data_IF_774152502219
#
_entry.id   IF_774152502219
#
_cell.length_a   1.000
_cell.length_b   1.000
_cell.length_c   1.000
_cell.angle_alpha   90.00
_cell.angle_beta   90.00
_cell.angle_gamma   90.00
#
_symmetry.space_group_name_H-M   'P 1'
#
loop_
_entity.id
_entity.type
_entity.pdbx_description
1 polymer ?
2 non-polymer ?
3 water ?
#
# COMPACT_ATOMS: atom_id res chain seq x y z
N UNK A 2 3.86 -13.46 0.97
CA UNK A 2 2.39 -13.65 0.77
C UNK A 2 1.98 -13.69 -0.69
N UNK A 3 2.95 -13.46 -1.57
CA UNK A 3 2.71 -13.46 -3.00
C UNK A 3 1.86 -12.24 -3.37
N UNK A 4 0.55 -12.43 -3.56
CA UNK A 4 -0.31 -11.30 -3.92
C UNK A 4 -0.39 -10.24 -2.82
N UNK A 5 -0.72 -10.64 -1.58
CA UNK A 5 -0.78 -9.61 -0.54
C UNK A 5 0.57 -8.89 -0.42
N UNK A 6 1.65 -9.64 -0.62
CA UNK A 6 2.98 -9.06 -0.57
C UNK A 6 3.18 -8.13 -1.77
N UNK A 7 2.85 -8.60 -2.97
CA UNK A 7 3.00 -7.74 -4.15
C UNK A 7 2.19 -6.45 -4.01
N UNK A 8 0.94 -6.57 -3.57
CA UNK A 8 0.08 -5.40 -3.41
C UNK A 8 0.66 -4.45 -2.36
N UNK A 9 1.10 -5.01 -1.23
CA UNK A 9 1.68 -4.17 -0.18
C UNK A 9 2.83 -3.31 -0.73
N UNK A 10 3.71 -3.93 -1.50
CA UNK A 10 4.85 -3.21 -2.05
C UNK A 10 4.42 -2.12 -3.03
N UNK A 11 3.43 -2.41 -3.88
CA UNK A 11 2.95 -1.39 -4.82
C UNK A 11 2.34 -0.22 -4.02
N UNK A 12 1.64 -0.54 -2.94
CA UNK A 12 1.02 0.47 -2.10
C UNK A 12 2.03 1.41 -1.43
N UNK A 13 3.08 0.81 -0.85
CA UNK A 13 4.11 1.59 -0.18
C UNK A 13 4.83 2.49 -1.18
N UNK A 14 5.10 1.96 -2.37
CA UNK A 14 5.78 2.77 -3.39
C UNK A 14 4.91 3.98 -3.78
N UNK A 15 3.65 3.71 -4.07
CA UNK A 15 2.71 4.74 -4.48
C UNK A 15 2.47 5.77 -3.38
N UNK A 16 2.37 5.31 -2.14
CA UNK A 16 2.15 6.22 -1.03
C UNK A 16 3.34 7.18 -0.92
N UNK A 17 4.55 6.64 -0.97
CA UNK A 17 5.73 7.49 -0.88
C UNK A 17 5.79 8.53 -1.99
N UNK A 18 5.46 8.12 -3.21
CA UNK A 18 5.48 9.03 -4.34
C UNK A 18 4.46 10.16 -4.16
N UNK A 19 3.25 9.80 -3.72
CA UNK A 19 2.21 10.81 -3.52
C UNK A 19 2.52 11.78 -2.38
N UNK A 20 3.11 11.28 -1.30
CA UNK A 20 3.46 12.15 -0.19
C UNK A 20 4.42 13.24 -0.68
N UNK A 21 5.34 12.87 -1.58
CA UNK A 21 6.30 13.81 -2.14
C UNK A 21 5.59 14.83 -3.03
N UNK A 22 4.45 14.41 -3.57
CA UNK A 22 3.63 15.25 -4.44
C UNK A 22 2.67 16.10 -3.61
N UNK A 23 2.86 16.09 -2.29
CA UNK A 23 2.02 16.85 -1.38
C UNK A 23 0.55 16.39 -1.29
N UNK A 24 0.29 15.11 -1.56
CA UNK A 24 -1.08 14.61 -1.47
C UNK A 24 -1.47 14.45 -0.01
N UNK A 25 -2.75 14.61 0.30
CA UNK A 25 -3.23 14.44 1.67
C UNK A 25 -3.37 12.93 1.91
N UNK A 26 -3.48 12.52 3.16
CA UNK A 26 -3.62 11.10 3.44
C UNK A 26 -4.91 10.56 2.86
N UNK A 27 -5.98 11.37 2.86
CA UNK A 27 -7.22 10.88 2.27
C UNK A 27 -7.10 10.77 0.75
N UNK A 28 -6.43 11.72 0.09
CA UNK A 28 -6.30 11.61 -1.36
C UNK A 28 -5.54 10.32 -1.71
N UNK A 29 -4.56 9.95 -0.88
CA UNK A 29 -3.79 8.73 -1.14
C UNK A 29 -4.71 7.52 -0.99
N UNK A 30 -5.50 7.51 0.07
CA UNK A 30 -6.43 6.41 0.31
C UNK A 30 -7.41 6.27 -0.87
N UNK A 31 -7.97 7.38 -1.31
CA UNK A 31 -8.92 7.35 -2.42
C UNK A 31 -8.27 6.85 -3.72
N UNK A 32 -7.10 7.38 -4.01
CA UNK A 32 -6.39 7.01 -5.22
C UNK A 32 -5.92 5.56 -5.28
N UNK A 33 -5.34 5.05 -4.19
CA UNK A 33 -4.89 3.65 -4.21
C UNK A 33 -6.08 2.72 -4.35
N UNK A 34 -7.19 3.06 -3.71
CA UNK A 34 -8.38 2.22 -3.81
C UNK A 34 -8.84 2.11 -5.26
N UNK A 35 -8.75 3.21 -5.99
CA UNK A 35 -9.13 3.24 -7.40
C UNK A 35 -8.10 2.50 -8.25
N UNK A 36 -6.82 2.60 -7.87
CA UNK A 36 -5.78 1.92 -8.63
C UNK A 36 -5.95 0.40 -8.51
N UNK A 37 -6.59 -0.04 -7.43
CA UNK A 37 -6.83 -1.48 -7.27
C UNK A 37 -7.67 -2.01 -8.45
N UNK A 38 -8.43 -1.13 -9.09
CA UNK A 38 -9.24 -1.53 -10.23
C UNK A 38 -8.38 -1.93 -11.42
N UNK A 39 -7.07 -1.75 -11.32
CA UNK A 39 -6.20 -2.15 -12.42
C UNK A 39 -5.95 -3.64 -12.37
N UNK A 40 -6.17 -4.26 -11.21
CA UNK A 40 -6.00 -5.71 -11.10
C UNK A 40 -7.10 -6.28 -11.99
N UNK A 41 -6.72 -7.13 -12.96
CA UNK A 41 -7.63 -7.77 -13.92
C UNK A 41 -8.88 -8.50 -13.45
N UNK A 42 -8.80 -9.21 -12.32
CA UNK A 42 -9.98 -9.93 -11.84
C UNK A 42 -10.67 -9.26 -10.66
N UNK A 43 -12.01 -9.30 -10.64
CA UNK A 43 -12.80 -8.69 -9.56
C UNK A 43 -12.38 -9.09 -8.15
N UNK A 44 -12.14 -10.39 -7.93
CA UNK A 44 -11.74 -10.87 -6.61
C UNK A 44 -10.38 -10.28 -6.21
N UNK A 45 -9.46 -10.18 -7.16
CA UNK A 45 -8.15 -9.61 -6.86
C UNK A 45 -8.29 -8.12 -6.54
N UNK A 46 -9.07 -7.41 -7.35
CA UNK A 46 -9.26 -5.99 -7.10
C UNK A 46 -9.88 -5.79 -5.71
N UNK A 47 -10.83 -6.65 -5.35
CA UNK A 47 -11.48 -6.57 -4.04
C UNK A 47 -10.49 -6.80 -2.89
N UNK A 48 -9.62 -7.79 -3.01
CA UNK A 48 -8.65 -8.04 -1.94
C UNK A 48 -7.64 -6.89 -1.87
N UNK A 49 -7.37 -6.26 -3.01
CA UNK A 49 -6.44 -5.14 -3.03
C UNK A 49 -7.07 -4.00 -2.24
N UNK A 50 -8.37 -3.77 -2.44
CA UNK A 50 -9.02 -2.68 -1.71
C UNK A 50 -9.04 -2.92 -0.20
N UNK A 51 -9.17 -4.17 0.22
CA UNK A 51 -9.18 -4.47 1.66
C UNK A 51 -7.79 -4.24 2.27
N UNK A 52 -6.73 -4.58 1.52
CA UNK A 52 -5.36 -4.37 2.00
C UNK A 52 -5.12 -2.87 2.13
N UNK A 53 -5.54 -2.10 1.13
CA UNK A 53 -5.38 -0.66 1.17
C UNK A 53 -6.13 -0.10 2.38
N UNK A 54 -7.40 -0.48 2.54
CA UNK A 54 -8.18 0.01 3.67
C UNK A 54 -7.60 -0.40 5.03
N UNK A 55 -7.16 -1.65 5.14
CA UNK A 55 -6.61 -2.13 6.39
C UNK A 55 -5.19 -1.65 6.72
N UNK A 56 -4.34 -1.51 5.71
CA UNK A 56 -2.95 -1.11 5.95
C UNK A 56 -2.44 0.27 5.56
N UNK A 57 -3.11 0.97 4.65
CA UNK A 57 -2.56 2.27 4.25
C UNK A 57 -2.35 3.24 5.41
N UNK A 58 -3.33 3.39 6.30
CA UNK A 58 -3.08 4.33 7.41
C UNK A 58 -1.86 4.00 8.28
N UNK A 59 -1.63 2.72 8.57
CA UNK A 59 -0.47 2.36 9.39
C UNK A 59 0.80 2.51 8.54
N UNK A 60 0.70 2.25 7.24
CA UNK A 60 1.85 2.43 6.36
C UNK A 60 2.27 3.92 6.40
N UNK A 61 1.30 4.82 6.36
CA UNK A 61 1.63 6.24 6.40
C UNK A 61 2.35 6.61 7.70
N UNK A 62 1.97 5.97 8.80
CA UNK A 62 2.64 6.25 10.07
C UNK A 62 4.05 5.68 10.07
N UNK A 63 4.20 4.50 9.49
CA UNK A 63 5.50 3.85 9.43
C UNK A 63 6.53 4.61 8.60
N UNK A 64 6.13 5.01 7.39
CA UNK A 64 7.06 5.69 6.50
C UNK A 64 7.48 7.08 6.94
N UNK A 65 6.85 7.61 7.99
CA UNK A 65 7.23 8.91 8.53
C UNK A 65 8.47 8.68 9.38
N UNK A 66 8.78 7.41 9.66
CA UNK A 66 9.94 7.06 10.46
C UNK A 66 11.16 6.69 9.62
N UNK A 67 12.07 5.90 10.19
CA UNK A 67 13.29 5.50 9.49
C UNK A 67 13.08 4.51 8.35
N UNK A 68 12.03 3.71 8.46
CA UNK A 68 11.71 2.71 7.46
C UNK A 68 10.68 3.21 6.45
N UNK A 69 11.05 3.24 5.17
CA UNK A 69 10.14 3.75 4.14
C UNK A 69 10.06 3.00 2.80
N UNK A 70 10.94 2.03 2.56
CA UNK A 70 10.94 1.29 1.30
C UNK A 70 9.97 0.11 1.34
N UNK A 71 9.39 -0.26 0.18
CA UNK A 71 8.43 -1.37 0.09
C UNK A 71 8.84 -2.69 0.74
N UNK A 72 10.03 -3.17 0.41
CA UNK A 72 10.47 -4.43 0.99
C UNK A 72 10.52 -4.40 2.51
N UNK A 73 11.25 -3.44 3.07
CA UNK A 73 11.39 -3.38 4.52
C UNK A 73 10.05 -3.13 5.23
N UNK A 74 9.22 -2.26 4.67
CA UNK A 74 7.93 -1.96 5.29
C UNK A 74 6.99 -3.17 5.24
N UNK A 75 6.85 -3.78 4.07
CA UNK A 75 5.96 -4.94 3.94
C UNK A 75 6.46 -6.19 4.70
N UNK A 76 7.76 -6.28 4.95
CA UNK A 76 8.30 -7.41 5.72
C UNK A 76 7.98 -7.18 7.21
N UNK A 77 8.00 -5.92 7.62
CA UNK A 77 7.70 -5.55 9.01
C UNK A 77 6.23 -5.89 9.32
N UNK A 78 5.35 -5.66 8.35
CA UNK A 78 3.91 -5.96 8.51
C UNK A 78 3.64 -7.44 8.29
N UNK A 79 4.70 -8.17 7.95
CA UNK A 79 4.60 -9.59 7.67
C UNK A 79 3.67 -9.95 6.53
N UNK A 80 3.57 -9.05 5.55
CA UNK A 80 2.75 -9.32 4.37
C UNK A 80 3.69 -9.98 3.35
N UNK A 81 4.99 -9.73 3.50
CA UNK A 81 6.02 -10.33 2.66
C UNK A 81 6.91 -11.14 3.61
N UNK A 82 7.45 -12.26 3.14
CA UNK A 82 8.32 -13.11 3.96
C UNK A 82 9.42 -12.30 4.64
N UNK A 83 9.53 -12.48 5.95
CA UNK A 83 10.48 -11.77 6.80
C UNK A 83 11.89 -11.61 6.27
X LIG B 1 -9.83 -2.04 -14.71
#
# INVERSE_FOLDING_TARGET
>A
MGSLPCDICKDVVTAAGDMLKDNATEEEILVYLEKTCDWLPKPNMSASCKEIVDSYLPVILDIIKGEMSRPGEVCSALNLCES
>B hetero
1 CA CA
#
